data_IF_667195072402
#
_entry.id   IF_667195072402
#
_cell.length_a   1.000
_cell.length_b   1.000
_cell.length_c   1.000
_cell.angle_alpha   90.00
_cell.angle_beta   90.00
_cell.angle_gamma   90.00
#
_symmetry.space_group_name_H-M   'P 1'
#
loop_
_entity.id
_entity.type
_entity.pdbx_description
1 polymer ?
#
# COMPACT_ATOMS: atom_id res chain seq x y z
N UNK A 1 -1.77 -5.08 4.55
CA UNK A 1 -2.41 -5.79 3.95
C UNK A 1 -3.24 -5.48 2.43
N UNK A 2 -3.91 -4.60 2.53
CA UNK A 2 -4.85 -4.20 1.10
C UNK A 2 -3.66 -3.15 0.26
N UNK A 3 -3.20 -2.58 0.85
CA UNK A 3 -1.68 -1.64 0.34
C UNK A 3 -0.89 -2.37 -0.24
N UNK A 4 -0.22 -3.49 0.69
CA UNK A 4 1.26 -4.24 0.17
C UNK A 4 0.11 -4.93 -1.40
N UNK A 5 -1.17 -5.93 -1.38
CA UNK A 5 -1.94 -6.40 -2.33
C UNK A 5 -1.85 -5.41 -3.24
N UNK A 6 -2.14 -4.05 -3.51
CA UNK A 6 -2.57 -3.27 -4.42
C UNK A 6 -1.06 -3.11 -5.44
N UNK A 7 0.32 -2.90 -4.59
CA UNK A 7 1.51 -3.12 -5.08
C UNK A 7 1.85 -3.89 -5.75
N UNK A 8 1.81 -5.93 -5.31
CA UNK A 8 1.82 -6.45 -6.07
C UNK A 8 0.41 -6.81 -7.25
N UNK A 9 -0.18 -6.52 -7.38
CA UNK A 9 -1.14 -6.41 -8.09
C UNK A 9 -0.96 -5.83 -9.56
N UNK A 10 -0.71 -4.61 -9.05
CA UNK A 10 -0.36 -3.69 -10.08
C UNK A 10 1.12 -3.35 -10.14
N UNK A 11 2.07 -4.29 -9.76
CA UNK A 11 3.30 -3.93 -10.18
C UNK A 11 4.03 -2.44 -9.56
N UNK A 12 3.17 -1.69 -8.79
CA UNK A 12 3.44 -0.25 -8.11
C UNK A 12 4.83 -0.48 -7.38
N UNK A 13 5.85 0.35 -7.34
CA UNK A 13 6.81 0.58 -6.19
C UNK A 13 6.07 1.19 -5.51
N UNK A 14 6.62 1.97 -4.42
CA UNK A 14 6.16 2.31 -3.04
C UNK A 14 5.83 3.61 -3.04
N UNK A 15 6.94 4.72 -4.28
CA UNK A 15 5.91 6.05 -4.42
C UNK A 15 4.53 5.49 -4.96
N UNK A 16 5.03 5.18 -6.41
CA UNK A 16 3.57 4.57 -7.57
C UNK A 16 2.29 4.66 -6.52
N UNK A 17 2.24 3.47 -5.13
CA UNK A 17 1.62 2.79 -4.53
C UNK A 17 1.18 4.01 -3.52
N UNK A 18 1.86 5.07 -2.72
CA UNK A 18 1.78 6.36 -2.49
C UNK A 18 0.69 7.34 -3.17
N UNK A 19 1.03 7.42 -4.46
CA UNK A 19 0.85 8.31 -5.32
C UNK A 19 -0.93 7.74 -5.90
N UNK A 20 -1.06 6.19 -5.91
CA UNK A 20 -2.17 5.76 -6.46
C UNK A 20 -3.65 5.52 -5.07
N UNK A 21 -3.24 5.86 -3.86
CA UNK A 21 -3.81 5.92 -1.90
C UNK A 21 -4.06 7.54 -2.21
N UNK A 22 -3.53 8.30 -3.17
CA UNK A 22 -3.64 9.62 -2.94
C UNK A 22 -4.47 9.83 -4.10
N UNK A 23 -4.36 9.47 -5.00
CA UNK A 23 -5.08 10.42 -6.17
C UNK A 23 -6.07 9.28 -6.96
N UNK A 24 -6.52 7.70 -6.68
CA UNK A 24 -7.20 7.20 -7.22
C UNK A 24 -7.88 6.81 -5.86
N UNK A 25 -9.56 7.12 -6.37
CA UNK A 25 -10.39 7.22 -5.10
C UNK A 25 -10.88 5.45 -4.76
N UNK A 26 -10.47 4.54 -5.85
CA UNK A 26 -10.89 3.32 -5.93
C UNK A 26 -10.12 2.60 -4.86
N UNK A 27 -8.10 3.15 -5.06
CA UNK A 27 -7.64 1.89 -4.95
C UNK A 27 -7.57 2.40 -2.87
N UNK A 28 -7.76 4.18 -2.69
CA UNK A 28 -7.88 4.31 -1.59
C UNK A 28 -8.83 3.85 -0.31
N UNK A 29 -9.96 3.70 -1.30
CA UNK A 29 -11.40 3.01 -0.59
C UNK A 29 -11.18 1.16 -0.79
N UNK A 30 -10.54 0.60 -1.42
CA UNK A 30 -9.95 -0.44 -1.65
C UNK A 30 -8.94 -0.76 -0.61
N UNK A 31 -8.12 0.48 -0.35
CA UNK A 31 -7.03 0.03 1.10
C UNK A 31 -7.70 0.37 2.23
N UNK A 32 -8.98 0.58 2.42
CA UNK A 32 -10.02 1.04 3.74
C UNK A 32 -9.62 2.25 4.83
N UNK A 33 -8.59 3.44 3.48
CA UNK A 33 -8.30 4.93 4.30
C UNK A 33 -9.63 5.64 4.17
N UNK A 34 -10.04 5.80 5.31
CA UNK A 34 -11.49 6.85 5.25
C UNK A 34 -10.62 8.30 4.48
N UNK A 35 -12.05 8.97 3.49
CA UNK A 35 -11.62 9.70 2.86
C UNK A 35 -11.02 11.16 3.69
N UNK A 36 -11.93 11.40 5.17
CA UNK A 36 -11.36 12.30 6.30
C UNK A 36 -10.34 11.69 7.11
N UNK A 37 -9.76 10.74 6.99
CA UNK A 37 -8.81 10.33 7.83
C UNK A 37 -7.55 10.95 7.27
N UNK A 38 -6.98 11.57 8.53
CA UNK A 38 -5.69 11.99 8.83
C UNK A 38 -4.60 10.84 8.22
N UNK A 39 -4.22 10.48 6.98
CA UNK A 39 -2.72 9.95 6.59
C UNK A 39 -2.83 8.91 5.99
N UNK A 40 -3.00 9.45 4.30
CA UNK A 40 -2.56 8.19 3.65
C UNK A 40 -0.93 8.33 3.61
N UNK A 41 -0.88 6.75 3.86
CA UNK A 41 1.23 6.81 3.85
C UNK A 41 1.81 6.64 3.46
N UNK A 42 2.88 7.35 3.43
CA UNK A 42 3.80 7.80 2.16
C UNK A 42 4.47 6.24 2.50
N UNK A 43 5.44 6.47 1.20
CA UNK A 43 6.25 5.73 0.12
C UNK A 43 6.89 4.89 1.80
N UNK A 44 7.61 5.95 2.17
CA UNK A 44 8.34 5.07 3.49
C UNK A 44 7.57 4.70 4.70
N UNK A 45 6.15 4.76 4.51
CA UNK A 45 5.16 3.61 5.48
C UNK A 45 5.21 2.23 4.73
N UNK A 46 4.84 2.63 3.31
CA UNK A 46 4.41 1.47 2.59
C UNK A 46 5.71 0.69 2.71
N UNK A 47 7.15 1.14 2.28
CA UNK A 47 8.54 0.11 2.22
C UNK A 47 8.52 -0.42 3.51
N UNK A 48 8.16 0.16 4.64
CA UNK A 48 8.25 -0.72 5.94
C UNK A 48 7.31 -1.18 6.32
N UNK A 49 5.92 -1.75 5.58
CA UNK A 49 4.92 -2.69 5.74
C UNK A 49 5.85 -3.92 4.82
N UNK A 50 6.02 -2.86 3.71
CA UNK A 50 7.15 -4.09 2.54
C UNK A 50 7.79 -5.29 3.42
N UNK A 51 9.51 -4.36 3.84
CA UNK A 51 9.91 -5.33 4.83
C UNK A 51 9.47 -5.68 5.81
N UNK A 52 8.25 -5.60 6.58
CA UNK A 52 7.93 -6.40 8.10
C UNK A 52 7.29 -7.91 6.72
N UNK A 53 6.46 -7.59 5.74
CA UNK A 53 5.97 -8.94 5.03
C UNK A 53 7.34 -9.72 5.12
N UNK A 54 7.83 -9.01 3.97
CA UNK A 54 9.24 -9.89 4.02
C UNK A 54 10.50 -10.70 4.55
N UNK A 55 10.31 -9.99 5.91
CA UNK A 55 10.89 -10.71 6.88
C UNK A 55 9.71 -11.93 7.65
N UNK A 56 8.59 -11.67 7.84
CA UNK A 56 8.00 -12.46 8.01
C UNK A 56 7.70 -14.01 7.02
N UNK A 57 8.16 -14.18 5.78
CA UNK A 57 8.23 -14.35 4.89
C UNK A 57 6.67 -14.46 4.45
N UNK A 58 5.96 -13.69 4.43
CA UNK A 58 4.18 -13.15 4.00
C UNK A 58 4.13 -12.45 2.37
N UNK A 59 5.74 -11.99 2.30
CA UNK A 59 5.19 -10.85 0.57
C UNK A 59 5.24 -12.15 -0.22
N UNK A 60 5.68 -13.83 -0.05
CA UNK A 60 6.01 -14.88 -0.78
C UNK A 60 5.08 -15.07 -1.45
N UNK A 61 3.70 -15.31 -0.62
CA UNK A 61 2.40 -16.20 -0.82
C UNK A 61 0.92 -15.76 -1.35
N UNK A 62 1.29 -14.60 -2.66
CA UNK A 62 -0.25 -13.47 -3.12
C UNK A 62 0.45 -13.69 -4.53
#
# INVERSE_FOLDING_TARGET
MRVHFLQQRFALGDEATEEDLRDIPVGRAFAGIDPGATGTPDATTILRFRHLFERHDLATAL
#
